data_IF_646780820035
#
_entry.id   IF_646780820035
#
_cell.length_a   1.000
_cell.length_b   1.000
_cell.length_c   1.000
_cell.angle_alpha   90.00
_cell.angle_beta   90.00
_cell.angle_gamma   90.00
#
_symmetry.space_group_name_H-M   'P 1'
#
loop_
_entity.id
_entity.type
_entity.pdbx_description
1 polymer ?
#
# COMPACT_ATOMS: atom_id res chain seq x y z
N UNK A 1 -12.59 -35.43 0.27
CA UNK A 1 -12.53 -33.80 0.45
C UNK A 1 -10.62 -33.67 0.18
N UNK A 2 -10.05 -34.14 0.74
CA UNK A 2 -8.40 -33.78 0.79
C UNK A 2 -8.05 -34.28 -0.81
N UNK A 3 -8.11 -35.58 -1.02
CA UNK A 3 -7.47 -35.74 -2.58
C UNK A 3 -8.33 -34.83 -3.57
N UNK A 4 -9.28 -34.08 -3.30
CA UNK A 4 -10.27 -33.55 -4.33
C UNK A 4 -9.37 -31.28 -4.58
N UNK A 5 -9.20 -31.42 -3.56
CA UNK A 5 -8.66 -30.45 -2.98
C UNK A 5 -6.77 -29.92 -3.65
N UNK A 6 -6.25 -31.74 -3.43
CA UNK A 6 -4.78 -31.53 -3.66
C UNK A 6 -5.04 -31.74 -5.03
N UNK A 7 -5.95 -32.22 -5.91
CA UNK A 7 -6.49 -32.49 -7.28
C UNK A 7 -6.77 -31.07 -7.74
N UNK A 8 -7.32 -29.99 -7.52
CA UNK A 8 -7.40 -28.77 -7.38
C UNK A 8 -5.89 -27.94 -7.62
N UNK A 9 -5.50 -27.84 -6.33
CA UNK A 9 -4.52 -27.03 -6.28
C UNK A 9 -3.03 -27.39 -7.32
N UNK A 10 -3.11 -28.95 -7.59
CA UNK A 10 -1.90 -29.02 -8.17
C UNK A 10 -2.28 -28.91 -10.18
N UNK A 11 -3.62 -27.98 -9.80
CA UNK A 11 -3.59 -27.53 -11.52
C UNK A 11 -2.55 -26.16 -11.41
N UNK A 12 -1.68 -26.40 -12.21
CA UNK A 12 -0.61 -25.39 -12.48
C UNK A 12 -1.77 -23.99 -12.70
N UNK A 13 -2.54 -23.24 -13.47
CA UNK A 13 -2.73 -22.69 -13.20
C UNK A 13 -3.64 -21.75 -11.84
N UNK A 14 -4.06 -22.66 -11.48
CA UNK A 14 -4.08 -22.48 -9.63
C UNK A 14 -2.57 -22.07 -8.78
N UNK A 15 -1.95 -22.68 -9.20
CA UNK A 15 -0.39 -22.34 -8.18
C UNK A 15 0.06 -21.08 -8.95
N UNK A 16 0.22 -20.51 -10.03
CA UNK A 16 0.62 -19.56 -10.35
C UNK A 16 0.00 -18.09 -9.89
N UNK A 17 -1.44 -18.43 -10.54
CA UNK A 17 -2.44 -17.45 -9.84
C UNK A 17 -2.14 -16.95 -8.74
N UNK A 18 -2.08 -18.32 -7.76
CA UNK A 18 -1.78 -18.33 -6.29
C UNK A 18 -0.34 -17.61 -5.87
N UNK A 19 0.75 -17.60 -6.67
CA UNK A 19 1.92 -17.29 -6.46
C UNK A 19 2.39 -15.74 -7.00
N UNK A 20 1.00 -15.09 -8.10
CA UNK A 20 0.93 -14.02 -8.59
C UNK A 20 0.45 -12.88 -7.78
N UNK A 21 -1.06 -13.73 -6.40
CA UNK A 21 -1.07 -12.67 -5.82
C UNK A 21 -0.28 -12.72 -4.38
N UNK A 22 -0.01 -13.63 -4.25
CA UNK A 22 0.90 -13.32 -2.60
C UNK A 22 2.94 -12.44 -3.39
N UNK A 23 2.93 -12.87 -4.54
CA UNK A 23 4.06 -11.89 -4.84
C UNK A 23 3.49 -10.48 -4.70
N UNK A 24 2.52 -10.46 -5.42
CA UNK A 24 1.95 -8.66 -5.40
C UNK A 24 1.53 -8.00 -4.22
N UNK A 25 1.42 -9.19 -3.07
CA UNK A 25 1.11 -8.78 -1.48
C UNK A 25 2.20 -8.26 -1.12
N UNK A 26 3.16 -9.40 -1.67
CA UNK A 26 4.52 -8.81 -0.76
C UNK A 26 5.47 -7.43 -1.37
N UNK A 27 5.67 -7.73 -2.61
CA UNK A 27 6.12 -6.21 -3.30
C UNK A 27 5.26 -4.72 -2.87
N UNK A 28 3.96 -4.97 -2.64
CA UNK A 28 3.10 -3.48 -1.81
C UNK A 28 3.38 -3.89 -0.60
N UNK A 29 3.91 -4.33 -0.22
CA UNK A 29 4.37 -4.31 1.54
C UNK A 29 5.69 -3.56 1.88
N UNK A 30 6.56 -4.06 0.91
CA UNK A 30 7.90 -3.59 0.75
C UNK A 30 7.96 -1.74 0.22
N UNK A 31 7.52 -1.53 -0.50
CA UNK A 31 6.86 -0.14 -0.91
C UNK A 31 6.41 0.69 -0.19
N UNK A 32 5.08 -0.11 0.69
CA UNK A 32 4.57 0.43 1.81
C UNK A 32 5.41 1.09 2.89
N UNK A 33 6.59 0.15 3.35
CA UNK A 33 7.78 0.03 3.95
C UNK A 33 8.10 1.31 3.89
N UNK A 34 9.09 1.87 2.75
CA UNK A 34 9.59 2.78 2.21
C UNK A 34 8.84 3.85 2.42
N UNK A 35 7.46 4.10 2.05
CA UNK A 35 6.65 5.34 1.93
C UNK A 35 7.03 5.77 3.30
N UNK A 36 6.49 4.47 4.29
CA UNK A 36 5.72 4.98 5.61
C UNK A 36 7.12 5.47 6.23
N UNK A 37 8.59 4.94 6.53
CA UNK A 37 9.72 4.79 6.78
C UNK A 37 10.65 5.87 6.12
N UNK A 38 10.63 5.94 4.72
CA UNK A 38 11.32 7.33 4.33
C UNK A 38 10.71 8.49 3.62
N UNK A 39 9.92 8.10 3.05
CA UNK A 39 8.83 9.22 2.48
C UNK A 39 7.98 10.20 3.55
N UNK A 40 7.58 9.42 4.42
CA UNK A 40 6.48 10.09 5.65
C UNK A 40 7.15 11.15 6.14
N UNK A 41 8.27 10.82 7.00
CA UNK A 41 8.80 11.45 7.47
C UNK A 41 9.79 12.55 6.69
N UNK A 42 10.21 12.22 5.79
CA UNK A 42 10.64 13.41 4.84
C UNK A 42 9.71 14.34 4.63
N UNK A 43 8.12 13.93 4.22
CA UNK A 43 7.07 14.75 4.00
C UNK A 43 6.74 15.42 5.43
N UNK A 44 6.81 14.96 6.32
CA UNK A 44 6.73 15.80 7.85
C UNK A 44 8.07 16.40 8.04
N UNK A 45 9.09 16.57 7.97
CA UNK A 45 10.29 17.15 7.74
C UNK A 45 9.80 18.76 7.48
N UNK A 46 9.82 18.84 6.48
CA UNK A 46 9.25 19.89 5.29
C UNK A 46 7.73 20.31 5.51
N UNK A 47 6.96 19.64 6.29
CA UNK A 47 5.35 20.35 6.40
C UNK A 47 5.11 20.46 8.00
N UNK A 48 6.29 20.27 8.46
CA UNK A 48 5.98 20.70 10.09
C UNK A 48 4.89 19.46 11.34
N UNK A 49 4.67 18.22 10.46
CA UNK A 49 3.68 17.78 11.27
C UNK A 49 3.89 16.24 11.15
N UNK A 50 4.12 15.17 11.82
CA UNK A 50 4.87 13.80 11.62
C UNK A 50 3.44 13.31 10.37
N UNK A 51 2.34 13.05 10.61
CA UNK A 51 1.36 12.77 8.86
C UNK A 51 1.16 13.35 8.66
N UNK A 52 0.58 13.58 6.84
CA UNK A 52 -0.12 14.32 5.92
C UNK A 52 -1.48 14.66 6.49
N UNK A 53 -1.83 14.05 7.77
CA UNK A 53 -3.09 13.95 8.38
C UNK A 53 -3.33 15.15 8.85
N UNK A 54 -2.21 15.85 9.48
CA UNK A 54 -2.38 17.12 10.02
C UNK A 54 -2.49 18.35 8.90
N UNK A 55 -2.33 17.91 7.56
CA UNK A 55 -2.70 19.00 6.38
C UNK A 55 -3.79 19.17 6.35
N UNK A 56 -4.45 20.61 6.63
CA UNK A 56 -6.17 20.82 6.26
C UNK A 56 -6.96 19.70 7.43
N UNK A 57 -6.90 19.17 8.49
CA UNK A 57 -7.72 18.69 9.25
C UNK A 57 -8.39 19.69 9.86
N UNK A 58 -9.54 19.62 9.51
CA UNK A 58 -11.20 20.17 9.46
C UNK A 58 -11.48 19.20 10.41
N UNK A 59 -11.58 19.65 11.77
CA UNK A 59 -12.66 19.38 12.78
C UNK A 59 -13.84 19.68 13.15
N UNK A 60 -14.91 18.93 12.34
CA UNK A 60 -16.14 19.12 12.39
C UNK A 60 -16.89 17.78 13.04
N UNK A 61 -17.54 18.57 14.28
CA UNK A 61 -18.41 17.41 15.22
C UNK A 61 -17.77 16.23 15.63
N UNK A 62 -16.96 16.14 16.47
CA UNK A 62 -15.60 14.97 16.30
C UNK A 62 -15.47 13.78 14.89
N UNK A 63 -15.53 14.39 13.99
CA UNK A 63 -14.69 14.05 12.55
C UNK A 63 -14.31 14.77 12.32
N UNK A 64 -12.68 13.81 12.30
CA UNK A 64 -11.58 14.75 11.73
C UNK A 64 -11.54 14.39 9.96
N UNK A 65 -11.47 15.13 9.24
CA UNK A 65 -11.49 15.33 7.71
C UNK A 65 -10.09 15.95 7.61
N UNK A 66 -9.52 14.80 7.25
CA UNK A 66 -7.81 15.23 6.63
C UNK A 66 -7.28 15.09 5.10
N UNK A 67 -7.56 16.39 4.82
CA UNK A 67 -7.59 16.23 3.35
C UNK A 67 -5.91 15.83 2.84
N UNK A 68 -4.95 16.05 4.08
CA UNK A 68 -3.73 15.80 3.25
C UNK A 68 -3.45 14.31 3.81
N UNK A 69 -4.67 13.50 4.60
CA UNK A 69 -4.60 11.93 4.20
C UNK A 69 -4.26 11.40 3.26
N UNK A 70 -5.88 12.01 2.48
CA UNK A 70 -5.98 11.78 1.04
C UNK A 70 -4.54 11.97 -0.26
N UNK A 71 -4.24 13.12 0.19
CA UNK A 71 -2.66 13.38 -0.78
C UNK A 71 -2.40 12.05 -0.29
N UNK A 72 -1.86 11.82 0.97
CA UNK A 72 -0.51 10.93 1.38
C UNK A 72 -1.24 9.74 1.19
N UNK A 73 -2.39 9.05 0.73
CA UNK A 73 -2.94 7.49 -0.15
C UNK A 73 -2.67 8.29 -1.53
N UNK A 74 -2.64 8.82 -2.49
CA UNK A 74 -2.38 9.03 -3.83
C UNK A 74 -1.06 9.06 -3.79
N UNK A 75 -0.58 9.71 -3.08
CA UNK A 75 1.05 9.98 -3.49
C UNK A 75 2.06 8.31 -3.39
N UNK A 76 1.36 8.07 -2.15
CA UNK A 76 1.76 6.36 -2.28
C UNK A 76 1.31 5.74 -3.19
N UNK A 77 -0.04 5.51 -3.31
CA UNK A 77 -0.27 4.94 -4.92
C UNK A 77 0.36 5.04 -6.00
N UNK A 78 0.64 6.49 -6.29
CA UNK A 78 1.67 6.94 -7.75
C UNK A 78 3.11 6.16 -6.83
N UNK A 79 3.55 5.88 -5.90
CA UNK A 79 4.76 5.77 -5.50
C UNK A 79 4.73 3.80 -6.01
N UNK A 80 3.96 3.46 -5.50
CA UNK A 80 3.55 2.26 -5.20
C UNK A 80 3.58 1.79 -6.93
N UNK A 81 2.61 2.03 -7.66
CA UNK A 81 2.10 2.09 -9.24
C UNK A 81 3.70 2.32 -9.89
N UNK A 82 4.49 3.75 -10.07
CA UNK A 82 6.42 3.70 -10.19
C UNK A 82 6.94 3.11 -9.90
N UNK A 83 6.81 2.70 -8.77
CA UNK A 83 8.10 1.24 -8.18
C UNK A 83 7.40 -0.02 -9.22
N UNK A 84 6.37 -0.70 -9.27
CA UNK A 84 6.17 -1.76 -9.66
C UNK A 84 6.22 -1.61 -11.56
N UNK A 85 6.01 -0.43 -12.19
CA UNK A 85 6.39 -0.38 -13.26
C UNK A 85 7.64 -0.13 -13.62
N UNK A 86 8.72 0.48 -12.84
CA UNK A 86 10.22 0.06 -13.38
C UNK A 86 10.67 -0.92 -12.42
N UNK A 87 10.39 -1.87 -12.05
CA UNK A 87 10.94 -2.68 -11.04
C UNK A 87 10.46 -4.59 -12.22
N UNK A 88 9.66 -4.17 -12.28
CA UNK A 88 8.73 -5.26 -12.94
C UNK A 88 9.03 -5.22 -14.89
#
# INVERSE_FOLDING_TARGET
MIDGFKKFISRGNMIDMAVGVVMGGAVTAVVNAIVNHLINPLIAMIFGKPNMDGLLAFTFNGATVSVGAILGALLNFLIIAVAVYFFI
#
